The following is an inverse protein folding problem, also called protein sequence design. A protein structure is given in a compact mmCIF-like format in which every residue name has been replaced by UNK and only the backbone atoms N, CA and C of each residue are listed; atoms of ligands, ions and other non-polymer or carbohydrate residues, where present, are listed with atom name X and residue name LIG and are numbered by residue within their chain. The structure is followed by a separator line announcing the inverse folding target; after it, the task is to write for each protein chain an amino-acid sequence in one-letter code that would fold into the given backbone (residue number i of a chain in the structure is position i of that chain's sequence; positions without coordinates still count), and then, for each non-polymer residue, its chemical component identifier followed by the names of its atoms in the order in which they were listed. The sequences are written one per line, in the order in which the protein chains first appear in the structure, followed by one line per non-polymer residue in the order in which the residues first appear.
data_IF_365017956554
#
_entry.id   IF_365017956554
#
_cell.length_a   1.000
_cell.length_b   1.000
_cell.length_c   1.000
_cell.angle_alpha   90.00
_cell.angle_beta   90.00
_cell.angle_gamma   90.00
#
_symmetry.space_group_name_H-M   'P 1'
#
loop_
_entity.id
_entity.type
_entity.pdbx_description
1 polymer ?
#
# COMPACT_ATOMS: atom_id res chain seq x y z
N UNK A 1 -28.68 -1.02 -1.11
CA UNK A 1 -27.59 -0.08 -1.29
C UNK A 1 -26.36 -0.85 -2.01
N UNK A 2 -26.42 -2.05 -1.87
CA UNK A 2 -25.53 -2.69 -3.17
C UNK A 2 -25.35 -2.43 -4.49
N UNK A 3 -26.70 -2.31 -5.22
CA UNK A 3 -27.12 -1.93 -6.62
C UNK A 3 -26.27 0.02 -6.60
N UNK A 4 -26.05 0.54 -5.57
CA UNK A 4 -25.81 2.08 -5.98
C UNK A 4 -23.85 2.23 -5.10
N UNK A 5 -23.59 1.09 -5.08
CA UNK A 5 -22.07 0.64 -4.92
C UNK A 5 -21.37 0.09 -6.36
N UNK A 6 -21.56 0.55 -7.52
CA UNK A 6 -21.25 0.57 -8.80
C UNK A 6 -19.75 0.89 -8.99
N UNK A 7 -19.23 0.57 -9.61
CA UNK A 7 -18.05 0.56 -10.39
C UNK A 7 -17.32 2.17 -10.27
N UNK A 8 -18.37 2.96 -10.97
CA UNK A 8 -18.08 4.57 -11.36
C UNK A 8 -18.23 5.12 -9.76
N UNK A 9 -19.40 4.67 -8.40
CA UNK A 9 -18.62 5.11 -7.17
C UNK A 9 -17.56 4.90 -6.67
N UNK A 10 -17.26 3.56 -6.52
CA UNK A 10 -15.80 3.10 -5.85
C UNK A 10 -14.25 4.11 -6.87
N UNK A 11 -14.37 4.58 -8.09
CA UNK A 11 -13.62 5.07 -8.72
C UNK A 11 -13.85 6.05 -8.49
N UNK A 12 -15.12 7.22 -8.78
CA UNK A 12 -15.17 8.51 -7.77
C UNK A 12 -14.68 9.10 -6.97
N UNK A 13 -15.05 7.77 -5.50
CA UNK A 13 -14.34 7.67 -4.20
C UNK A 13 -12.93 7.62 -3.72
N UNK A 14 -12.16 6.80 -5.03
CA UNK A 14 -11.02 6.94 -4.71
C UNK A 14 -10.13 8.41 -5.42
N UNK A 15 -10.69 8.72 -6.30
CA UNK A 15 -10.84 9.80 -7.03
C UNK A 15 -10.45 11.20 -6.07
N UNK A 16 -11.59 11.39 -5.17
CA UNK A 16 -11.62 12.48 -3.93
C UNK A 16 -10.06 12.31 -2.99
N UNK A 17 -9.26 11.12 -2.85
CA UNK A 17 -8.08 11.16 -1.92
C UNK A 17 -7.04 12.09 -2.61
N UNK A 18 -7.09 12.21 -4.03
CA UNK A 18 -6.34 13.79 -4.61
C UNK A 18 -7.05 15.49 -3.99
N UNK A 19 -7.52 15.29 -3.07
CA UNK A 19 -7.82 16.68 -1.74
C UNK A 19 -5.91 16.93 -1.40
N UNK A 20 -6.56 18.34 -1.38
CA UNK A 20 -4.90 19.21 -0.15
C UNK A 20 -5.64 19.01 0.82
N UNK A 21 -7.17 19.09 1.40
CA UNK A 21 -7.27 18.73 2.51
C UNK A 21 -7.12 17.66 3.31
N UNK A 22 -5.94 17.29 4.07
CA UNK A 22 -6.14 15.88 4.84
C UNK A 22 -7.08 15.40 5.49
N UNK A 23 -7.94 16.48 6.65
CA UNK A 23 -8.98 15.94 7.03
C UNK A 23 -10.22 15.24 6.14
N UNK A 24 -10.59 15.83 5.37
CA UNK A 24 -11.01 15.02 3.68
C UNK A 24 -10.39 13.79 3.57
N UNK A 25 -8.92 13.66 3.40
CA UNK A 25 -8.78 12.45 2.67
C UNK A 25 -8.33 10.94 3.84
N UNK A 26 -8.36 11.74 5.80
CA UNK A 26 -8.88 10.69 6.66
C UNK A 26 -10.32 10.37 7.10
N UNK A 27 -11.17 11.15 6.60
CA UNK A 27 -12.79 10.72 6.22
C UNK A 27 -12.69 9.40 5.02
N UNK A 28 -12.48 10.04 3.97
CA UNK A 28 -12.37 9.03 3.13
C UNK A 28 -11.52 8.07 3.69
N UNK A 29 -10.58 7.85 3.74
CA UNK A 29 -10.11 6.57 4.51
C UNK A 29 -10.84 5.75 5.33
N UNK A 30 -11.44 6.41 6.51
CA UNK A 30 -12.27 5.59 7.19
C UNK A 30 -13.58 5.18 6.75
N UNK A 31 -14.62 5.88 5.77
CA UNK A 31 -15.54 5.49 4.62
C UNK A 31 -15.25 4.44 3.75
N UNK A 32 -13.46 4.49 3.30
CA UNK A 32 -13.62 3.42 2.35
C UNK A 32 -12.77 2.14 2.99
N UNK A 33 -12.24 2.50 4.21
CA UNK A 33 -11.82 1.23 5.15
C UNK A 33 -13.46 0.10 5.09
N UNK A 34 -14.59 1.00 5.70
CA UNK A 34 -15.80 0.56 6.32
C UNK A 34 -16.35 -0.46 5.57
N UNK A 35 -16.02 0.15 4.09
CA UNK A 35 -16.80 -0.24 2.93
C UNK A 35 -16.13 -1.82 2.38
N UNK A 36 -14.54 -1.91 2.43
CA UNK A 36 -14.23 -2.78 1.96
C UNK A 36 -14.22 -3.66 3.58
N UNK A 37 -14.39 -3.29 4.50
CA UNK A 37 -15.05 -4.71 5.52
C UNK A 37 -16.34 -4.68 5.60
N UNK A 38 -17.10 -4.64 5.12
CA UNK A 38 -19.08 -4.58 5.10
C UNK A 38 -18.94 -5.45 3.46
N UNK A 39 -18.47 -4.87 2.72
CA UNK A 39 -19.32 -5.30 1.25
C UNK A 39 -18.21 -6.36 0.63
N UNK A 40 -18.04 -7.72 0.79
CA UNK A 40 -16.51 -8.83 0.62
C UNK A 40 -16.93 -8.68 -0.97
N UNK A 41 -17.45 -8.73 -1.71
CA UNK A 41 -17.58 -8.46 -3.73
C UNK A 41 -16.91 -6.98 -4.08
N UNK A 42 -16.87 -6.31 -3.37
CA UNK A 42 -16.38 -4.90 -3.61
C UNK A 42 -15.24 -4.90 -3.21
N UNK A 43 -14.47 -6.01 -2.94
CA UNK A 43 -12.79 -6.19 -2.16
C UNK A 43 -11.60 -6.17 -2.98
N UNK A 44 -12.22 -7.23 -4.45
CA UNK A 44 -11.25 -7.17 -5.26
C UNK A 44 -11.37 -5.66 -6.27
N UNK A 45 -12.41 -5.27 -6.80
CA UNK A 45 -12.31 -3.67 -7.17
C UNK A 45 -11.70 -2.77 -6.54
N UNK A 46 -11.76 -2.37 -5.16
CA UNK A 46 -11.23 -1.31 -4.83
C UNK A 46 -9.86 -1.79 -4.42
N UNK A 47 -9.14 -2.59 -3.96
CA UNK A 47 -7.80 -3.18 -4.12
C UNK A 47 -6.97 -2.59 -5.28
N UNK A 48 -7.91 -3.02 -6.46
CA UNK A 48 -7.46 -2.70 -7.96
C UNK A 48 -7.54 -1.20 -8.29
N UNK A 49 -8.84 -0.40 -7.59
CA UNK A 49 -8.27 0.54 -7.84
C UNK A 49 -7.75 1.39 -7.44
N UNK A 50 -7.18 1.16 -6.38
CA UNK A 50 -6.46 1.45 -5.27
C UNK A 50 -4.61 1.46 -6.11
N UNK A 51 -4.69 0.14 -5.97
CA UNK A 51 -3.51 -0.44 -6.52
C UNK A 51 -3.33 0.42 -8.13
N UNK A 52 -4.15 0.36 -9.10
CA UNK A 52 -4.15 1.38 -10.26
C UNK A 52 -3.44 3.10 -10.48
N UNK A 53 -3.92 3.45 -8.83
CA UNK A 53 -3.91 4.45 -8.80
C UNK A 53 -2.65 5.29 -7.97
N UNK A 54 -2.34 4.03 -7.30
CA UNK A 54 -0.68 4.20 -7.04
C UNK A 54 0.51 4.00 -8.11
N UNK A 55 0.12 2.92 -9.02
CA UNK A 55 0.59 2.90 -10.19
C UNK A 55 1.03 3.68 -11.06
N UNK A 56 -0.04 4.53 -11.31
CA UNK A 56 -0.01 5.67 -12.05
C UNK A 56 0.73 6.97 -11.33
N UNK A 57 0.99 6.95 -9.95
CA UNK A 57 1.90 8.12 -9.28
C UNK A 57 3.11 7.27 -9.04
N UNK A 58 3.81 6.12 -9.68
CA UNK A 58 4.60 5.40 -9.80
C UNK A 58 5.47 6.31 -11.24
N UNK A 59 4.64 6.40 -12.12
CA UNK A 59 5.07 6.16 -13.45
C UNK A 59 4.62 7.47 -14.20
N UNK A 60 3.81 8.46 -13.56
CA UNK A 60 3.22 10.25 -14.04
C UNK A 60 3.75 10.92 -13.15
N UNK A 61 4.81 11.49 -13.01
CA UNK A 61 5.76 12.29 -11.90
C UNK A 61 5.44 13.87 -12.23
N UNK A 62 4.05 14.45 -12.64
CA UNK A 62 3.77 15.47 -12.50
C UNK A 62 2.14 15.26 -11.89
N UNK A 63 1.64 14.27 -11.77
CA UNK A 63 0.74 13.72 -10.50
C UNK A 63 0.88 13.80 -9.17
N UNK A 64 -0.15 14.78 -8.36
CA UNK A 64 0.07 14.54 -6.81
C UNK A 64 0.26 13.26 -6.35
N UNK A 65 0.82 13.23 -5.44
CA UNK A 65 1.17 11.89 -4.29
C UNK A 65 0.40 11.66 -3.27
N UNK A 66 -1.03 12.83 -3.21
CA UNK A 66 -2.00 12.85 -2.20
C UNK A 66 -2.87 11.72 -2.22
N UNK A 67 -3.30 11.14 -0.79
CA UNK A 67 -4.38 9.85 -0.70
C UNK A 67 -3.33 8.42 -1.04
N UNK A 68 -1.87 8.65 -1.13
CA UNK A 68 -0.89 7.43 -1.09
C UNK A 68 -0.55 6.82 0.06
N UNK A 69 -0.85 7.36 1.55
CA UNK A 69 -0.91 7.55 2.33
C UNK A 69 -1.73 6.56 3.57
N UNK A 70 -3.00 7.25 3.24
CA UNK A 70 -4.20 6.96 3.55
C UNK A 70 -4.42 5.74 2.75
N UNK A 71 -4.22 5.21 1.63
CA UNK A 71 -4.01 4.02 0.62
C UNK A 71 -3.26 2.98 1.92
N UNK A 72 -2.27 3.46 1.98
CA UNK A 72 -0.90 2.65 2.77
C UNK A 72 -1.38 2.25 4.25
N UNK A 73 -2.19 2.81 5.07
CA UNK A 73 -2.91 2.63 6.01
C UNK A 73 -3.99 1.85 5.70
N UNK A 74 -4.97 1.73 4.65
CA UNK A 74 -6.04 0.94 4.83
C UNK A 74 -4.84 -0.36 4.10
N UNK A 75 -4.29 -0.76 3.10
CA UNK A 75 -3.73 -1.77 2.93
C UNK A 75 -3.05 -2.33 4.55
N UNK A 76 -2.46 -1.66 5.20
CA UNK A 76 -1.51 -2.40 6.27
C UNK A 76 -2.77 -3.39 7.26
N UNK A 77 -4.04 -2.34 7.65
CA UNK A 77 -5.45 -3.35 8.25
C UNK A 77 -5.77 -4.58 7.31
N UNK A 78 -5.61 -4.29 5.89
CA UNK A 78 -5.77 -5.67 4.87
C UNK A 78 -5.02 -6.45 4.86
N UNK A 79 -3.76 -6.55 4.77
CA UNK A 79 -2.76 -7.61 5.26
C UNK A 79 -2.73 -8.43 6.66
N UNK A 80 -2.80 -7.24 7.49
CA UNK A 80 -2.85 -8.08 9.28
C UNK A 80 -4.07 -8.89 8.70
N UNK A 81 -5.17 -9.00 8.19
CA UNK A 81 -6.23 -9.69 7.74
C UNK A 81 -6.07 -11.25 6.87
N UNK A 82 -4.71 -11.43 5.90
CA UNK A 82 -4.45 -12.57 5.55
C UNK A 82 -4.06 -13.78 5.67
N UNK A 83 -4.87 -14.52 5.41
CA UNK A 83 -4.03 -15.90 5.54
C UNK A 83 -3.07 -16.37 4.98
N UNK A 84 -2.32 -17.32 6.01
CA UNK A 84 -1.00 -17.71 5.55
C UNK A 84 -1.30 -18.69 5.02
N UNK A 85 -0.30 -19.57 4.03
CA UNK A 85 0.46 -18.82 2.93
C UNK A 85 -0.35 -17.77 2.35
N UNK A 86 0.49 -16.59 2.10
CA UNK A 86 0.05 -15.61 1.44
C UNK A 86 -0.59 -15.69 0.19
N UNK A 87 -1.69 -14.83 -0.35
CA UNK A 87 -1.53 -15.63 -1.68
C UNK A 87 -0.78 -15.11 -2.88
N UNK A 88 -0.81 -15.48 -4.13
CA UNK A 88 -0.27 -15.03 -5.18
C UNK A 88 -0.70 -13.78 -5.97
N UNK A 89 -1.89 -13.19 -5.38
CA UNK A 89 -2.29 -12.26 -5.51
C UNK A 89 -1.77 -11.20 -4.90
N UNK A 90 -1.52 -11.21 -3.74
CA UNK A 90 -1.14 -10.28 -2.92
C UNK A 90 0.64 -10.17 -2.63
N UNK A 91 1.38 -11.08 -3.01
CA UNK A 91 2.64 -10.73 -3.51
C UNK A 91 3.01 -10.26 -4.41
N UNK A 92 1.88 -10.44 -5.69
CA UNK A 92 2.07 -9.39 -6.88
C UNK A 92 1.69 -8.06 -6.47
N UNK A 93 0.89 -7.36 -5.79
CA UNK A 93 0.93 -5.89 -4.87
C UNK A 93 2.10 -5.58 -4.64
N UNK A 94 2.72 -6.49 -4.07
CA UNK A 94 4.38 -5.83 -3.43
C UNK A 94 5.07 -5.99 -4.18
N UNK A 95 5.43 -6.57 -5.43
CA UNK A 95 6.30 -6.49 -6.11
C UNK A 95 5.48 -5.65 -7.39
N UNK A 96 3.99 -5.38 -7.57
CA UNK A 96 3.62 -3.96 -8.66
C UNK A 96 3.38 -2.88 -7.80
N UNK A 97 3.37 -3.11 -6.96
CA UNK A 97 2.81 -1.48 -5.99
C UNK A 97 3.83 -1.14 -5.01
N UNK A 98 3.36 -1.69 -3.53
CA UNK A 98 4.69 -1.86 -2.62
C UNK A 98 6.58 -1.28 -2.75
N UNK A 99 6.70 -2.49 -3.66
CA UNK A 99 8.44 -2.10 -3.87
C UNK A 99 8.62 -0.93 -4.90
N UNK A 100 7.69 -0.59 -6.11
CA UNK A 100 8.04 0.33 -6.88
C UNK A 100 7.38 1.90 -6.07
N UNK A 101 6.77 1.82 -4.79
CA UNK A 101 6.41 2.99 -5.13
C UNK A 101 7.44 3.78 -4.06
N UNK A 102 8.51 3.01 -3.53
CA UNK A 102 9.81 3.57 -3.14
C UNK A 102 10.63 4.16 -3.88
N UNK A 103 10.84 4.54 -5.47
CA UNK A 103 11.22 5.29 -6.41
C UNK A 103 10.41 6.45 -6.19
N UNK A 104 9.66 6.50 -5.58
CA UNK A 104 8.69 7.62 -6.05
C UNK A 104 9.67 9.34 -5.21
N UNK A 105 9.32 10.51 -5.89
CA UNK A 105 10.14 11.99 -5.30
C UNK A 105 9.73 12.26 -4.04
N UNK A 106 8.86 12.05 -3.72
CA UNK A 106 8.01 12.94 -2.55
C UNK A 106 7.69 11.38 -1.25
N UNK A 107 8.64 10.40 -0.99
CA UNK A 107 8.30 9.15 -0.55
C UNK A 107 8.46 10.29 1.18
N UNK A 108 8.76 11.11 1.74
CA UNK A 108 8.96 11.94 2.93
C UNK A 108 7.46 11.91 3.33
N UNK A 109 6.41 12.02 2.40
CA UNK A 109 4.92 12.38 2.76
C UNK A 109 4.13 10.60 3.24
N UNK A 110 4.82 9.74 2.93
CA UNK A 110 4.18 8.17 2.87
C UNK A 110 5.28 6.91 3.12
N UNK A 111 6.37 7.19 3.71
CA UNK A 111 7.32 6.53 3.80
C UNK A 111 7.08 5.62 5.02
N UNK A 112 6.40 6.19 6.01
CA UNK A 112 6.05 5.64 7.72
C UNK A 112 5.06 4.22 7.55
N UNK A 113 3.70 4.76 6.44
CA UNK A 113 3.02 4.05 6.41
C UNK A 113 3.29 2.70 5.27
N UNK A 114 4.55 3.10 3.87
CA UNK A 114 4.94 2.21 3.58
C UNK A 114 5.57 1.04 4.15
N UNK A 115 6.39 1.77 5.11
CA UNK A 115 7.61 0.80 6.07
C UNK A 115 6.24 0.14 6.70
N UNK A 116 5.45 0.72 7.08
CA UNK A 116 4.58 -0.56 8.44
C UNK A 116 4.10 -1.09 7.30
N UNK A 117 3.43 -1.06 5.75
CA UNK A 117 3.13 -2.13 5.12
C UNK A 117 4.18 -3.44 4.92
N UNK A 118 5.25 -2.87 4.73
CA UNK A 118 6.28 -3.94 4.47
C UNK A 118 6.50 -4.97 6.06
N UNK A 119 6.55 -4.53 6.78
CA UNK A 119 6.87 -4.90 8.07
C UNK A 119 6.07 -5.86 8.60
N UNK A 120 4.45 -5.49 7.92
CA UNK A 120 3.04 -6.24 8.15
C UNK A 120 3.27 -7.54 7.46
N UNK A 121 3.58 -7.73 6.15
CA UNK A 121 3.70 -8.54 5.13
C UNK A 121 5.11 -9.66 5.41
N UNK A 122 5.77 -9.11 6.11
CA UNK A 122 6.75 -9.77 6.65
C UNK A 122 6.24 -10.48 8.43
N UNK A 123 6.13 -10.09 8.62
CA UNK A 123 5.59 -10.94 9.96
C UNK A 123 4.37 -11.63 9.71
N UNK A 124 3.44 -11.29 9.00
CA UNK A 124 2.57 -12.15 8.48
C UNK A 124 3.19 -14.11 7.56
N UNK A 125 4.24 -13.24 6.31
CA UNK A 125 4.99 -14.43 6.31
C UNK A 125 6.49 -14.21 5.68
N UNK A 126 7.13 -14.36 6.75
CA UNK A 126 8.84 -14.28 6.97
C UNK A 126 9.16 -14.35 5.58
N UNK A 127 9.25 -15.56 4.55
CA UNK A 127 9.88 -15.89 3.53
C UNK A 127 9.25 -14.43 2.37
N UNK A 128 8.84 -13.74 2.53
CA UNK A 128 7.89 -12.39 1.87
C UNK A 128 9.57 -11.23 1.95
N UNK A 129 10.39 -11.58 3.00
CA UNK A 129 11.80 -10.81 3.24
C UNK A 129 12.27 -10.37 2.30
N UNK A 130 12.61 -12.07 1.79
CA UNK A 130 13.54 -11.96 0.09
C UNK A 130 12.93 -10.81 -0.88
N UNK A 131 11.71 -11.11 -1.48
CA UNK A 131 11.47 -10.60 -2.51
C UNK A 131 10.85 -8.93 -1.88
N UNK A 132 10.95 -7.94 -1.22
CA UNK A 132 10.88 -6.70 -0.45
C UNK A 132 12.48 -6.70 -0.53
N UNK A 133 13.64 -7.31 0.03
CA UNK A 133 14.99 -6.93 -0.27
C UNK A 133 15.82 -7.51 -1.86
N UNK A 134 15.30 -7.61 -2.57
CA UNK A 134 15.92 -8.35 -4.04
C UNK A 134 15.12 -6.88 -4.70
N UNK A 135 14.26 -6.32 -4.15
CA UNK A 135 13.38 -5.59 -5.15
C UNK A 135 14.05 -3.97 -5.23
N UNK A 136 14.00 -3.76 -3.18
CA UNK A 136 14.57 -2.66 -2.98
C UNK A 136 16.14 -2.59 -3.09
N UNK A 137 16.81 -3.50 -3.74
CA UNK A 137 18.24 -3.51 -4.09
C UNK A 137 18.21 -3.45 -5.63
N UNK A 138 16.80 -3.02 -6.13
CA UNK A 138 16.74 -2.56 -7.34
C UNK A 138 16.41 -1.59 -7.44
N UNK A 139 15.98 -1.24 -7.09
CA UNK A 139 14.90 0.23 -6.75
C UNK A 139 16.61 1.81 -6.70
N UNK A 140 17.87 1.23 -5.89
CA UNK A 140 18.91 1.93 -5.96
C UNK A 140 18.77 3.03 -6.68
N UNK A 141 18.52 3.97 -5.91
CA UNK A 141 18.98 5.50 -6.39
C UNK A 141 17.97 7.14 -5.71
N UNK A 142 17.29 7.11 -5.24
CA UNK A 142 16.52 8.33 -4.86
C UNK A 142 16.14 8.56 -3.16
N UNK A 143 16.43 7.03 -1.84
CA UNK A 143 16.24 7.29 -0.74
C UNK A 143 17.10 6.42 -0.05
N UNK A 144 18.63 6.68 0.01
CA UNK A 144 19.22 5.24 0.88
C UNK A 144 19.41 5.50 2.22
N UNK A 145 19.03 5.92 2.63
CA UNK A 145 18.74 6.40 4.15
C UNK A 145 17.31 5.48 4.72
N UNK A 146 15.92 5.91 4.01
CA UNK A 146 15.04 5.29 4.44
C UNK A 146 14.72 3.79 3.68
N UNK A 147 15.70 3.10 2.79
CA UNK A 147 15.77 2.31 2.29
C UNK A 147 16.99 1.02 3.27
N UNK A 148 17.46 1.82 3.93
CA UNK A 148 18.55 0.94 5.16
C UNK A 148 17.88 0.86 6.41
N UNK A 149 17.01 2.48 7.29
CA UNK A 149 16.15 1.93 7.70
C UNK A 149 15.01 0.61 7.32
N UNK A 150 14.30 0.55 6.77
CA UNK A 150 13.87 -0.45 6.19
C UNK A 150 14.15 -1.83 6.19
N UNK A 151 15.62 -2.00 5.80
CA UNK A 151 16.74 -2.86 5.57
C UNK A 151 17.10 -3.75 7.24
N UNK A 152 17.16 -2.68 8.25
CA UNK A 152 17.78 -3.32 9.65
C UNK A 152 16.19 -3.43 10.16
N UNK A 153 15.31 -2.54 10.26
CA UNK A 153 14.31 -3.78 10.73
C UNK A 153 13.44 -4.49 10.30
N UNK A 154 13.63 -5.32 8.74
CA UNK A 154 13.33 -6.06 8.62
C UNK A 154 14.01 -7.45 9.00
N UNK A 155 15.79 -7.07 9.23
CA UNK A 155 16.70 -7.78 9.55
C UNK A 155 16.45 -7.93 11.33
N UNK A 156 15.76 -6.84 11.61
CA UNK A 156 15.74 -7.30 12.86
C UNK A 156 14.79 -8.50 13.31
N UNK A 157 13.62 -8.09 12.22
CA UNK A 157 12.21 -9.13 12.42
C UNK A 157 12.86 -10.31 12.73
N UNK A 158 13.29 -10.77 11.45
CA UNK A 158 13.65 -11.99 11.15
C UNK A 158 14.71 -12.44 12.14
N UNK A 159 15.47 -11.69 12.51
CA UNK A 159 16.39 -12.20 13.99
C UNK A 159 15.29 -13.00 15.34
N UNK A 160 14.19 -11.54 15.80
CA UNK A 160 13.16 -11.90 16.62
C UNK A 160 12.33 -13.21 16.54
N UNK A 161 12.46 -13.67 15.10
CA UNK A 161 11.18 -14.59 14.65
C UNK A 161 12.29 -16.32 14.74
N UNK A 162 13.08 -16.08 14.40
CA UNK A 162 14.27 -17.01 14.48
C UNK A 162 14.57 -17.39 15.76
#
# INVERSE_FOLDING_TARGET
MKKYLDGRFIHGMIGLFASEDPREREYLKTILHRIYGRFMPLRIRIRDSIAHTCCRTIHELDRSENGIAEFLEIFCSIIHGFSVPVKAEHKEFLRSVLVPLHKCRRLDKFHEQLVACCIQFVFKDPSIATIIFEGLLRVYLFCFIIIIIIIILILILILIFI
#
